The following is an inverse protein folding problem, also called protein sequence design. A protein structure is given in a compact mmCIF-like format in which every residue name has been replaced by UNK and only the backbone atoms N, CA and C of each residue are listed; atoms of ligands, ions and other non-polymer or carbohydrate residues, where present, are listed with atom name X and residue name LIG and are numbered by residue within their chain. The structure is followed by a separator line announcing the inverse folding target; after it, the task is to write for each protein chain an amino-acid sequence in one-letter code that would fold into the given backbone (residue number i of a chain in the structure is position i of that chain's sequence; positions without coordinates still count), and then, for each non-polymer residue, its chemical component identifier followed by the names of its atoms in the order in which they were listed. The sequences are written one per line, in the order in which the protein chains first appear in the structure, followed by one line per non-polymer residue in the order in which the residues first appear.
data_IF_549964023759
#
_entry.id   IF_549964023759
#
_cell.length_a   1.000
_cell.length_b   1.000
_cell.length_c   1.000
_cell.angle_alpha   90.00
_cell.angle_beta   90.00
_cell.angle_gamma   90.00
#
_symmetry.space_group_name_H-M   'P 1'
#
loop_
_entity.id
_entity.type
_entity.pdbx_description
1 polymer ?
#
# COMPACT_ATOMS: atom_id res chain seq x y z
N UNK A 1 33.61 -42.95 -18.04
CA UNK A 1 34.27 -41.42 -17.68
C UNK A 1 33.25 -40.47 -18.96
N UNK A 2 32.17 -40.39 -19.45
CA UNK A 2 31.68 -39.41 -19.87
C UNK A 2 30.30 -39.03 -19.27
N UNK A 3 29.95 -39.73 -18.67
CA UNK A 3 28.87 -39.61 -17.59
C UNK A 3 29.19 -38.31 -16.88
N UNK A 4 30.76 -38.35 -16.10
CA UNK A 4 30.86 -37.65 -15.18
C UNK A 4 31.31 -35.83 -16.18
N UNK A 5 31.54 -35.94 -17.34
CA UNK A 5 31.31 -34.76 -18.02
C UNK A 5 30.78 -33.92 -18.61
N UNK A 6 29.43 -34.62 -17.93
CA UNK A 6 28.25 -33.76 -18.25
C UNK A 6 27.59 -33.55 -17.33
N UNK A 7 27.43 -34.43 -16.02
CA UNK A 7 26.90 -34.29 -14.81
C UNK A 7 27.12 -33.26 -13.53
N UNK A 8 28.74 -32.62 -13.44
CA UNK A 8 29.80 -31.78 -13.48
C UNK A 8 29.16 -30.09 -13.45
N UNK A 9 28.89 -30.00 -14.89
CA UNK A 9 28.23 -28.69 -15.30
C UNK A 9 26.94 -28.33 -15.11
N UNK A 10 25.83 -29.47 -15.12
CA UNK A 10 24.77 -29.60 -14.50
C UNK A 10 24.42 -29.61 -13.53
N UNK A 11 24.96 -30.19 -12.48
CA UNK A 11 25.25 -29.57 -10.86
C UNK A 11 25.32 -28.47 -10.47
N UNK A 12 26.62 -27.96 -11.12
CA UNK A 12 26.82 -26.51 -10.91
C UNK A 12 25.79 -25.19 -11.39
N UNK A 13 25.47 -26.11 -12.43
CA UNK A 13 24.33 -24.93 -13.07
C UNK A 13 22.98 -24.63 -12.59
N UNK A 14 22.83 -25.98 -11.84
CA UNK A 14 21.45 -25.99 -10.91
C UNK A 14 21.93 -24.89 -9.68
N UNK A 15 23.12 -25.40 -8.83
CA UNK A 15 23.39 -25.17 -7.48
C UNK A 15 23.82 -23.47 -8.02
N UNK A 16 23.87 -22.57 -8.93
CA UNK A 16 23.52 -21.29 -9.58
C UNK A 16 22.56 -20.82 -9.83
N UNK A 17 21.58 -21.87 -9.87
CA UNK A 17 20.13 -21.36 -10.26
C UNK A 17 19.53 -21.34 -9.06
N UNK A 18 19.86 -22.09 -7.99
CA UNK A 18 19.05 -22.35 -6.51
C UNK A 18 19.92 -21.31 -5.87
N UNK A 19 21.27 -20.71 -5.84
CA UNK A 19 22.00 -19.77 -5.51
C UNK A 19 21.48 -18.32 -5.81
N UNK A 20 21.15 -18.44 -7.00
CA UNK A 20 20.67 -16.86 -7.40
C UNK A 20 19.25 -16.64 -7.68
N UNK A 21 18.21 -17.69 -6.97
CA UNK A 21 16.61 -17.01 -6.66
C UNK A 21 16.76 -15.69 -6.02
N UNK A 22 16.56 -14.51 -6.36
CA UNK A 22 16.52 -13.38 -5.95
C UNK A 22 14.89 -13.62 -5.32
N UNK A 23 14.58 -14.20 -4.43
CA UNK A 23 13.12 -14.00 -4.24
C UNK A 23 12.82 -12.42 -4.04
N UNK A 24 12.03 -11.86 -5.30
CA UNK A 24 11.27 -10.74 -5.39
C UNK A 24 10.21 -10.40 -3.83
N UNK A 25 10.56 -10.28 -2.98
CA UNK A 25 10.19 -9.90 -1.44
C UNK A 25 8.86 -9.11 -1.68
N UNK A 26 8.77 -8.53 -1.99
CA UNK A 26 8.32 -7.25 -2.11
C UNK A 26 7.60 -6.66 -3.28
N UNK A 27 6.21 -6.78 -4.15
CA UNK A 27 5.28 -5.87 -5.13
C UNK A 27 4.52 -4.78 -4.04
N UNK A 28 4.06 -3.66 -4.56
CA UNK A 28 3.16 -3.15 -3.71
C UNK A 28 1.84 -2.59 -4.62
N UNK A 29 1.68 -3.05 -5.83
CA UNK A 29 0.75 -2.97 -6.59
C UNK A 29 -0.35 -4.34 -6.32
N UNK A 30 -1.42 -3.94 -6.80
CA UNK A 30 -2.41 -5.14 -6.76
C UNK A 30 -1.99 -6.75 -7.33
N UNK A 31 -0.82 -6.56 -7.97
CA UNK A 31 -0.32 -7.71 -8.85
C UNK A 31 0.43 -8.46 -8.38
N UNK A 32 0.59 -8.34 -6.51
CA UNK A 32 1.51 -8.64 -5.55
C UNK A 32 1.17 -9.41 -4.89
N UNK A 33 0.90 -11.03 -4.89
CA UNK A 33 0.91 -12.23 -4.16
C UNK A 33 0.40 -12.09 -3.14
N UNK A 34 0.62 -11.31 -2.01
CA UNK A 34 0.22 -11.08 -0.80
C UNK A 34 -0.74 -10.30 -0.61
N UNK A 35 -0.84 -9.10 -1.47
CA UNK A 35 -2.37 -8.31 -1.38
C UNK A 35 -3.25 -8.96 -2.87
N UNK A 36 -2.59 -9.38 -3.64
CA UNK A 36 -3.74 -9.62 -4.74
C UNK A 36 -5.40 -9.90 -4.59
N UNK A 37 -5.79 -10.21 -3.67
CA UNK A 37 -7.30 -10.46 -2.67
C UNK A 37 -7.54 -9.25 -1.72
N UNK A 38 -6.21 -8.28 -1.47
CA UNK A 38 -6.88 -7.44 -0.44
C UNK A 38 -6.75 -5.54 -1.76
N UNK A 39 -7.60 -5.74 -1.75
CA UNK A 39 -7.71 -4.12 -2.49
C UNK A 39 -7.47 -2.85 -1.67
N UNK A 40 -7.43 -3.15 -0.28
CA UNK A 40 -7.44 -2.00 0.74
C UNK A 40 -5.93 -2.01 0.32
N UNK A 41 -5.19 -2.69 0.25
CA UNK A 41 -3.83 -3.03 0.64
C UNK A 41 -3.24 -2.35 -0.72
N UNK A 42 -3.71 -1.96 -1.58
CA UNK A 42 -3.08 -1.64 -2.66
C UNK A 42 -2.27 -0.50 -3.48
N UNK A 43 -1.13 -0.29 -3.14
CA UNK A 43 -0.10 0.92 -3.08
C UNK A 43 -0.44 1.20 -4.65
N UNK A 44 -0.42 2.36 -4.94
CA UNK A 44 -0.85 2.57 -6.57
C UNK A 44 0.67 3.19 -6.64
N UNK A 45 1.29 4.10 -5.78
CA UNK A 45 2.49 5.11 -6.30
C UNK A 45 2.80 5.63 -4.75
N UNK A 46 4.29 5.86 -4.74
CA UNK A 46 4.80 7.39 -3.93
C UNK A 46 5.33 8.52 -4.58
N UNK A 47 5.08 9.43 -4.25
CA UNK A 47 5.73 10.36 -4.40
C UNK A 47 6.76 11.47 -3.75
N UNK A 48 8.07 11.61 -3.87
CA UNK A 48 8.40 12.85 -2.89
C UNK A 48 9.13 14.06 -3.83
N UNK A 49 9.13 15.22 -3.54
CA UNK A 49 9.35 16.11 -3.84
C UNK A 49 9.26 17.38 -2.77
N UNK A 50 10.89 18.42 -3.12
CA UNK A 50 10.63 19.63 -2.12
C UNK A 50 9.43 20.12 -2.42
N UNK A 51 9.00 20.71 -1.11
CA UNK A 51 7.54 21.49 -0.97
C UNK A 51 8.35 22.72 -1.94
N UNK A 52 7.20 23.66 -2.64
CA UNK A 52 7.22 24.57 -3.51
C UNK A 52 6.80 25.71 -2.51
N UNK A 53 5.98 25.53 -1.26
CA UNK A 53 5.78 26.47 0.03
C UNK A 53 7.36 26.86 0.87
N UNK A 54 8.07 26.15 0.87
CA UNK A 54 9.41 26.04 1.45
C UNK A 54 10.38 24.42 1.52
N UNK A 55 11.40 25.15 0.79
CA UNK A 55 12.61 24.20 -0.24
C UNK A 55 13.15 23.96 1.51
N UNK A 56 13.22 24.34 2.25
CA UNK A 56 13.94 23.32 3.78
C UNK A 56 13.18 21.93 4.28
N UNK A 57 12.13 21.88 3.50
CA UNK A 57 11.06 20.65 3.51
C UNK A 57 10.72 19.58 2.50
N UNK A 58 11.01 18.35 2.56
CA UNK A 58 10.54 17.29 2.00
C UNK A 58 8.91 17.20 2.32
N UNK A 59 8.45 16.99 0.96
CA UNK A 59 7.00 16.37 0.70
C UNK A 59 6.98 14.94 0.32
N UNK A 60 5.89 13.93 1.40
CA UNK A 60 6.11 12.51 0.73
C UNK A 60 4.50 12.47 0.36
N UNK A 61 4.28 11.56 -0.44
CA UNK A 61 2.96 11.25 -0.13
C UNK A 61 3.13 9.94 -1.37
N UNK A 62 1.60 9.25 -0.36
CA UNK A 62 1.34 7.89 -0.57
C UNK A 62 0.05 7.83 -1.36
N UNK A 63 -0.16 6.97 -2.44
CA UNK A 63 -1.42 6.93 -2.59
C UNK A 63 -1.81 5.68 -2.68
N UNK A 64 -3.05 4.91 -2.46
CA UNK A 64 -3.54 3.42 -1.81
C UNK A 64 -5.05 3.80 -3.12
N UNK A 65 -5.48 2.63 -2.90
CA UNK A 65 -6.83 2.45 -3.74
C UNK A 65 -7.06 3.48 -4.89
N UNK A 66 -7.00 2.46 -6.25
CA UNK A 66 -6.76 3.17 -7.63
C UNK A 66 -8.60 3.33 -7.46
N UNK A 67 -8.77 4.84 -8.92
CA UNK A 67 -9.94 4.60 -9.69
C UNK A 67 -11.18 5.21 -8.42
N UNK A 68 -10.83 5.53 -7.18
CA UNK A 68 -11.98 6.17 -6.60
C UNK A 68 -12.87 7.46 -7.17
N UNK A 69 -14.00 7.34 -8.27
CA UNK A 69 -14.95 7.79 -8.98
C UNK A 69 -16.18 8.29 -7.85
N UNK A 70 -16.81 9.46 -8.07
CA UNK A 70 -17.88 9.76 -7.46
C UNK A 70 -19.11 9.34 -7.75
N UNK A 71 -19.11 8.24 -8.70
CA UNK A 71 -20.30 7.24 -9.02
C UNK A 71 -19.86 6.15 -8.43
N UNK A 72 -19.02 5.64 -7.35
CA UNK A 72 -18.87 4.59 -7.12
C UNK A 72 -19.96 4.26 -5.63
N UNK A 73 -20.78 5.49 -5.59
CA UNK A 73 -21.69 4.72 -4.42
C UNK A 73 -22.62 3.74 -4.54
N UNK A 74 -23.63 3.37 -3.39
CA UNK A 74 -23.52 4.21 -2.19
C UNK A 74 -22.46 3.93 -1.01
N UNK A 75 -22.00 2.97 -1.35
CA UNK A 75 -20.47 2.99 -0.17
C UNK A 75 -19.12 3.13 -1.33
N UNK A 76 -18.93 4.83 -0.15
CA UNK A 76 -17.64 5.21 -0.86
C UNK A 76 -15.97 4.35 -0.33
N UNK A 77 -15.08 5.06 -1.12
CA UNK A 77 -13.73 4.94 -0.42
C UNK A 77 -13.84 4.76 1.06
N UNK A 78 -12.77 3.92 1.52
CA UNK A 78 -12.71 3.82 2.99
C UNK A 78 -11.06 3.36 3.21
N UNK A 79 -10.18 3.61 4.24
CA UNK A 79 -9.10 3.02 4.69
C UNK A 79 -9.29 2.05 5.73
N UNK A 80 -9.02 1.00 5.44
CA UNK A 80 -8.96 -0.55 5.85
C UNK A 80 -9.22 -0.63 7.72
N UNK A 81 -9.24 -0.97 8.31
CA UNK A 81 -9.00 -0.69 9.77
C UNK A 81 -8.14 -1.70 10.12
N UNK A 82 -7.97 -2.88 9.03
CA UNK A 82 -6.86 -4.18 9.65
C UNK A 82 -5.59 -3.67 8.60
N UNK A 83 -5.33 -2.74 7.93
CA UNK A 83 -4.23 -2.17 7.18
C UNK A 83 -3.74 -0.78 7.58
N UNK A 84 -2.51 -1.63 7.69
CA UNK A 84 -1.31 0.04 7.78
C UNK A 84 -0.38 0.37 6.47
N UNK A 85 -1.17 1.84 6.28
CA UNK A 85 -0.50 2.90 5.17
C UNK A 85 1.14 2.87 5.82
N UNK A 86 2.09 2.41 5.26
CA UNK A 86 3.04 3.14 5.91
C UNK A 86 4.10 3.88 4.84
N UNK A 87 5.18 4.42 5.13
CA UNK A 87 6.03 5.45 4.47
C UNK A 87 7.25 4.75 5.54
N UNK A 88 7.81 4.66 4.87
CA UNK A 88 9.16 3.79 5.33
C UNK A 88 10.30 4.81 4.60
N UNK A 89 11.35 5.67 5.74
CA UNK A 89 12.21 6.59 5.08
C UNK A 89 13.49 6.29 6.09
N UNK A 90 14.62 5.55 4.47
CA UNK A 90 16.03 5.57 4.81
C UNK A 90 16.71 6.82 4.61
N UNK A 91 17.25 7.52 5.88
CA UNK A 91 18.12 8.71 5.20
C UNK A 91 19.07 8.56 5.48
N UNK A 92 19.67 7.25 5.82
CA UNK A 92 21.40 6.87 5.58
C UNK A 92 22.05 5.54 4.67
N UNK A 93 20.97 5.25 3.90
CA UNK A 93 21.22 4.75 2.96
C UNK A 93 21.57 3.10 3.00
N UNK A 94 21.51 2.49 4.26
CA UNK A 94 21.62 0.99 4.52
C UNK A 94 20.45 0.59 4.32
N UNK A 95 19.66 0.58 4.40
CA UNK A 95 18.07 0.03 3.36
C UNK A 95 17.45 -0.41 4.48
N UNK A 96 17.32 -0.20 5.76
CA UNK A 96 16.91 0.24 6.93
C UNK A 96 15.72 1.71 7.34
N UNK A 97 14.86 1.51 7.34
CA UNK A 97 13.91 3.08 7.81
C UNK A 97 14.72 3.56 8.85
N UNK A 98 14.50 4.61 8.91
CA UNK A 98 15.05 5.46 10.30
C UNK A 98 13.68 6.56 10.63
N UNK A 99 12.86 6.21 9.69
CA UNK A 99 11.37 7.05 10.10
C UNK A 99 10.40 6.05 9.54
N UNK A 100 9.54 5.93 10.33
CA UNK A 100 7.81 5.20 9.30
C UNK A 100 7.17 6.46 9.95
N UNK A 101 6.06 6.72 8.78
CA UNK A 101 4.89 7.37 9.23
C UNK A 101 4.23 6.33 8.35
N UNK A 102 2.92 6.15 10.05
CA UNK A 102 2.27 5.19 9.13
C UNK A 102 0.53 6.03 9.51
N UNK A 103 -0.73 5.68 8.48
CA UNK A 103 -1.63 5.96 9.07
C UNK A 103 -2.34 4.52 9.53
N UNK A 104 -3.05 4.81 10.16
CA UNK A 104 -4.27 3.54 10.74
C UNK A 104 -5.54 4.69 10.61
N UNK A 105 -6.46 4.39 10.33
CA UNK A 105 -8.11 4.38 10.20
C UNK A 105 -8.76 3.84 11.33
N UNK A 106 -9.96 4.14 11.70
CA UNK A 106 -10.91 3.43 12.41
C UNK A 106 -12.07 4.13 11.73
N UNK A 107 -13.54 3.25 11.10
CA UNK A 107 -14.67 3.61 10.76
C UNK A 107 -15.80 3.97 12.09
N UNK A 108 -16.25 4.94 12.35
CA UNK A 108 -17.23 5.24 12.80
C UNK A 108 -18.76 5.41 12.51
N UNK A 109 -19.47 4.27 12.86
CA UNK A 109 -20.77 4.19 12.27
C UNK A 109 -21.78 4.78 12.72
N UNK A 110 -22.37 6.14 12.69
CA UNK A 110 -23.55 7.02 13.00
C UNK A 110 -24.55 6.44 13.50
N UNK A 111 -25.56 6.07 12.41
CA UNK A 111 -26.54 5.06 12.25
C UNK A 111 -26.65 3.67 11.63
N UNK A 112 -26.61 2.45 12.99
CA UNK A 112 -26.32 1.02 12.58
C UNK A 112 -27.24 1.00 11.49
N UNK A 113 -28.31 1.26 11.85
CA UNK A 113 -29.94 0.79 11.13
C UNK A 113 -29.38 1.41 9.33
N UNK A 114 -28.70 1.72 8.83
CA UNK A 114 -27.95 1.89 7.68
C UNK A 114 -26.64 1.33 6.89
N UNK A 115 -26.59 0.94 5.85
CA UNK A 115 -25.12 0.27 5.25
C UNK A 115 -24.73 1.80 4.70
N UNK A 116 -25.51 2.88 4.31
CA UNK A 116 -25.07 3.72 3.28
C UNK A 116 -23.87 4.60 3.96
N UNK A 117 -23.01 5.25 2.74
CA UNK A 117 -21.90 5.81 3.56
C UNK A 117 -22.20 7.51 4.01
N UNK A 118 -23.22 7.68 3.19
CA UNK A 118 -23.77 9.08 4.07
C UNK A 118 -25.51 8.92 3.61
N UNK A 119 -26.31 9.52 4.47
CA UNK A 119 -27.71 9.75 4.53
C UNK A 119 -28.16 10.82 3.78
N UNK A 120 -27.29 11.97 3.53
CA UNK A 120 -27.47 13.43 2.67
C UNK A 120 -26.28 14.17 2.46
N UNK A 121 -25.91 14.82 1.41
CA UNK A 121 -24.76 16.19 1.22
C UNK A 121 -23.90 15.74 2.86
N UNK A 122 -22.44 15.94 2.28
CA UNK A 122 -21.54 16.45 3.71
C UNK A 122 -21.17 17.45 3.25
N UNK A 123 -21.33 18.55 3.57
CA UNK A 123 -20.70 20.18 3.50
C UNK A 123 -19.23 20.40 4.17
N UNK A 124 -19.49 19.41 5.33
CA UNK A 124 -18.16 19.49 6.42
C UNK A 124 -18.22 18.31 6.66
N UNK A 125 -16.37 18.10 7.55
CA UNK A 125 -16.20 16.64 8.45
C UNK A 125 -16.83 17.02 9.51
N UNK A 126 -17.92 17.22 10.10
CA UNK A 126 -18.66 16.76 11.24
C UNK A 126 -20.06 16.69 10.76
N UNK A 127 -20.46 16.90 9.41
CA UNK A 127 -21.45 16.89 9.33
C UNK A 127 -22.54 15.30 9.52
N UNK A 128 -23.57 15.59 10.05
CA UNK A 128 -24.51 14.38 10.54
C UNK A 128 -24.99 13.69 9.48
N UNK A 129 -24.76 14.26 8.33
CA UNK A 129 -24.93 13.08 7.08
C UNK A 129 -24.02 12.26 6.76
N UNK A 130 -22.67 12.39 7.25
CA UNK A 130 -21.37 11.56 7.29
C UNK A 130 -21.69 10.19 8.30
N UNK A 131 -22.35 9.17 7.83
CA UNK A 131 -22.31 8.26 8.32
C UNK A 131 -21.48 7.11 8.61
N UNK A 132 -20.94 6.78 7.70
CA UNK A 132 -19.31 6.43 8.33
C UNK A 132 -18.22 7.14 8.17
N UNK A 133 -17.42 7.82 9.07
CA UNK A 133 -16.78 8.83 8.99
C UNK A 133 -15.22 7.80 9.54
N UNK A 134 -14.38 8.75 9.36
CA UNK A 134 -12.62 7.95 9.28
C UNK A 134 -11.90 8.75 10.33
N UNK A 135 -11.78 7.82 10.81
CA UNK A 135 -11.19 8.51 11.93
C UNK A 135 -9.31 8.20 12.10
#
# INVERSE_FOLDING_TARGET
MAVALIAAPLILFIAVLIAVQSQAAASSHREAPLISKDAFADNTDTYVFISPENQDNVVLVGSWIPFEGPEGGPNYFEWDENVHYSLFVDNNGDAQADITYTLSSRVEVGNPLTFLYNTGPIDALDSPNWNRQQR
#
